data_IF_927663250439
#
_entry.id   IF_927663250439
#
_cell.length_a   1.000
_cell.length_b   1.000
_cell.length_c   1.000
_cell.angle_alpha   90.00
_cell.angle_beta   90.00
_cell.angle_gamma   90.00
#
_symmetry.space_group_name_H-M   'P 1'
#
loop_
_entity.id
_entity.type
_entity.pdbx_description
1 polymer ?
#
# COMPACT_ATOMS: atom_id res chain seq x y z
N UNK A 1 -1.50 26.09 -1.41
CA UNK A 1 -1.42 24.31 -2.42
C UNK A 1 -1.94 23.58 -1.32
N UNK A 2 -2.74 22.56 -1.86
CA UNK A 2 -2.94 21.89 -0.33
C UNK A 2 -1.55 20.98 -0.14
N UNK A 3 -1.51 21.33 1.08
CA UNK A 3 0.06 20.62 2.08
C UNK A 3 0.04 19.04 1.40
N UNK A 4 1.08 18.36 0.75
CA UNK A 4 1.34 17.40 0.56
C UNK A 4 1.30 16.20 1.92
N UNK A 5 0.20 15.90 2.61
CA UNK A 5 0.01 15.46 3.67
C UNK A 5 -0.10 13.82 3.41
N UNK A 6 1.24 13.84 3.54
CA UNK A 6 1.23 12.12 3.46
C UNK A 6 0.39 11.22 4.46
N UNK A 7 -1.19 10.55 4.58
CA UNK A 7 -1.76 10.51 5.35
C UNK A 7 -0.89 9.27 6.45
N UNK A 8 -1.88 8.92 7.89
CA UNK A 8 -1.26 7.80 8.75
C UNK A 8 -1.95 6.96 8.35
N UNK A 9 -3.39 7.48 8.04
CA UNK A 9 -4.24 6.17 7.61
C UNK A 9 -4.94 5.88 6.28
N UNK A 10 -4.99 4.65 5.57
CA UNK A 10 -5.63 4.79 4.11
C UNK A 10 -6.47 3.75 4.31
N UNK A 11 -7.83 3.61 4.08
CA UNK A 11 -8.96 2.73 3.27
C UNK A 11 -9.12 2.18 2.14
N UNK A 12 -8.71 1.15 2.27
CA UNK A 12 -8.65 0.28 1.14
C UNK A 12 -10.59 -0.39 0.61
N UNK A 13 -11.13 -0.09 -0.40
CA UNK A 13 -12.12 -0.34 -0.50
C UNK A 13 -13.10 -1.59 -2.16
N UNK A 14 -13.79 -2.23 -1.85
CA UNK A 14 -14.30 -1.78 -3.18
C UNK A 14 -13.31 -3.40 -3.71
N UNK A 15 -12.72 -3.95 -3.22
CA UNK A 15 -11.86 -4.86 -4.39
C UNK A 15 -12.63 -6.50 -4.32
N UNK A 16 -12.27 -6.91 -5.10
CA UNK A 16 -12.52 -8.31 -4.88
C UNK A 16 -12.23 -9.56 -4.01
N UNK A 17 -10.51 -9.28 -4.24
CA UNK A 17 -10.05 -10.04 -3.10
C UNK A 17 -10.44 -8.98 -1.59
N UNK A 18 -11.25 -9.75 -1.11
CA UNK A 18 -11.48 -9.14 -0.19
C UNK A 18 -10.42 -8.92 1.17
N UNK A 19 -9.61 -9.61 1.54
CA UNK A 19 -8.44 -10.07 1.97
C UNK A 19 -7.46 -8.38 1.91
N UNK A 20 -7.88 -7.87 0.77
CA UNK A 20 -7.26 -6.51 0.58
C UNK A 20 -7.92 -5.11 1.28
N UNK A 21 -9.23 -5.15 1.69
CA UNK A 21 -10.36 -4.54 1.93
C UNK A 21 -10.05 -4.26 2.83
N UNK A 22 -10.11 -2.90 3.77
CA UNK A 22 -9.87 -2.31 5.35
C UNK A 22 -8.91 -1.34 5.68
N UNK A 23 -8.69 -0.79 6.57
CA UNK A 23 -7.63 0.30 6.78
C UNK A 23 -6.04 -0.52 7.07
N UNK A 24 -5.49 0.54 6.71
CA UNK A 24 -3.96 0.74 6.38
C UNK A 24 -3.42 1.72 6.79
N UNK A 25 -2.74 1.20 7.75
CA UNK A 25 -1.35 2.08 8.80
C UNK A 25 -0.39 2.38 8.10
N UNK A 26 0.23 3.45 8.14
CA UNK A 26 1.56 3.66 7.63
C UNK A 26 2.47 3.47 8.48
N UNK A 27 3.41 2.84 7.28
CA UNK A 27 4.68 2.36 8.32
C UNK A 27 6.02 2.89 7.80
N UNK A 28 7.14 2.94 8.55
CA UNK A 28 8.43 3.60 7.96
C UNK A 28 8.82 2.57 6.68
N UNK A 29 9.80 3.06 5.67
CA UNK A 29 10.28 2.59 4.57
C UNK A 29 11.50 1.86 5.20
N UNK A 30 12.16 1.78 6.29
CA UNK A 30 12.96 0.96 7.06
C UNK A 30 12.39 -0.43 8.05
N UNK A 31 10.98 -0.31 7.73
CA UNK A 31 10.85 -1.74 8.17
C UNK A 31 10.13 -2.21 6.91
N UNK A 32 10.76 -3.86 6.82
CA UNK A 32 10.03 -4.85 6.08
C UNK A 32 8.46 -5.28 6.37
N UNK A 33 8.13 -4.99 5.40
CA UNK A 33 6.36 -6.00 5.58
C UNK A 33 7.00 -7.24 5.55
N UNK A 34 5.79 -8.49 6.52
CA UNK A 34 6.11 -9.62 6.96
C UNK A 34 5.76 -10.58 5.70
N UNK A 35 4.53 -9.98 5.60
CA UNK A 35 4.57 -10.98 3.80
C UNK A 35 5.46 -10.61 3.19
N UNK A 36 6.40 -9.39 2.63
CA UNK A 36 7.14 -9.45 1.83
C UNK A 36 8.44 -10.26 2.21
N UNK A 37 8.51 -10.51 3.32
CA UNK A 37 9.85 -11.26 3.94
C UNK A 37 9.48 -12.61 3.82
N UNK A 38 8.10 -13.58 3.83
CA UNK A 38 7.80 -14.54 3.72
C UNK A 38 8.20 -15.17 2.27
N UNK A 39 7.87 -14.30 1.29
CA UNK A 39 7.95 -14.61 0.20
C UNK A 39 9.09 -14.22 -0.58
N UNK A 40 9.87 -12.89 -0.18
CA UNK A 40 11.69 -13.91 -0.45
C UNK A 40 12.16 -14.78 -0.19
N UNK A 41 11.90 -15.51 1.51
CA UNK A 41 12.75 -16.37 1.67
C UNK A 41 11.60 -17.59 0.88
N UNK A 42 10.47 -17.77 0.77
CA UNK A 42 10.30 -18.96 -0.01
C UNK A 42 10.37 -19.32 -1.34
N UNK A 43 10.76 -17.88 -1.97
CA UNK A 43 11.60 -17.58 -3.24
C UNK A 43 13.32 -17.94 -3.35
N UNK A 44 13.41 -18.27 -1.64
CA UNK A 44 15.10 -18.14 -1.49
C UNK A 44 15.69 -16.97 -1.92
N UNK A 45 15.28 -16.00 -1.81
CA UNK A 45 15.91 -14.43 -1.92
C UNK A 45 16.37 -13.79 -1.11
N UNK A 46 17.57 -12.76 -0.43
CA UNK A 46 17.49 -11.92 0.49
C UNK A 46 16.29 -11.00 0.88
N UNK A 47 16.30 -10.65 1.89
CA UNK A 47 14.74 -9.95 2.07
C UNK A 47 15.32 -8.30 1.89
N UNK A 48 16.03 -8.66 2.56
CA UNK A 48 16.77 -7.04 3.06
C UNK A 48 17.46 -6.37 1.52
N UNK A 49 18.49 -7.33 0.53
CA UNK A 49 18.87 -6.95 -0.43
C UNK A 49 17.34 -6.47 -1.45
N UNK A 50 16.50 -7.33 -1.42
CA UNK A 50 15.21 -6.98 -2.17
C UNK A 50 14.64 -5.91 -2.09
N UNK A 51 14.26 -5.51 -0.96
CA UNK A 51 13.97 -4.56 -0.12
C UNK A 51 14.11 -3.32 -0.12
N UNK A 52 15.42 -3.30 -0.81
CA UNK A 52 16.31 -2.24 -0.45
C UNK A 52 16.15 -1.65 -2.49
N UNK A 53 15.97 -2.90 -3.03
CA UNK A 53 16.11 -3.00 -4.58
C UNK A 53 14.87 -2.32 -5.04
N UNK A 54 13.37 -3.13 -4.44
CA UNK A 54 12.50 -2.46 -4.71
C UNK A 54 11.33 -1.71 -4.72
N UNK A 55 12.01 -0.95 -3.27
CA UNK A 55 11.74 0.17 -2.24
C UNK A 55 12.79 1.54 -2.88
N UNK A 56 12.14 2.37 -2.07
CA UNK A 56 13.50 3.68 -2.28
C UNK A 56 14.12 3.88 -1.13
N UNK A 57 13.22 3.04 -0.12
CA UNK A 57 13.95 3.71 0.70
C UNK A 57 13.16 5.32 1.99
N UNK A 58 12.16 5.14 1.41
CA UNK A 58 11.79 7.28 1.47
C UNK A 58 10.50 7.25 1.64
N UNK A 59 9.91 6.91 0.17
CA UNK A 59 8.52 6.54 0.67
C UNK A 59 7.70 5.65 1.43
N UNK A 60 6.99 6.19 2.58
CA UNK A 60 6.28 4.99 3.22
C UNK A 60 5.21 4.18 2.51
N UNK A 61 5.17 3.16 3.41
CA UNK A 61 4.28 2.22 2.85
C UNK A 61 3.16 2.03 3.84
N UNK A 62 2.10 0.92 3.64
CA UNK A 62 1.07 0.37 4.67
C UNK A 62 0.80 -0.54 4.75
N UNK A 63 0.06 -1.04 6.04
CA UNK A 63 0.00 -2.25 6.62
C UNK A 63 -1.46 -2.12 6.82
N UNK A 64 -2.39 -3.63 6.71
CA UNK A 64 -3.58 -3.27 7.30
C UNK A 64 -3.01 -4.81 8.47
N UNK A 65 -4.04 -4.89 9.37
CA UNK A 65 -4.24 -5.88 10.58
C UNK A 65 -3.73 -7.26 9.93
N UNK A 66 -4.31 -7.54 8.32
CA UNK A 66 -4.12 -8.90 8.30
C UNK A 66 -2.58 -8.93 7.89
N UNK A 67 -1.93 -8.13 7.67
CA UNK A 67 -0.89 -8.16 7.09
C UNK A 67 -0.99 -7.94 5.42
N UNK A 68 -1.92 -7.42 4.80
CA UNK A 68 -1.88 -6.91 3.63
C UNK A 68 -1.15 -5.83 3.74
N UNK A 69 -0.64 -5.54 2.52
CA UNK A 69 0.44 -4.15 2.34
C UNK A 69 0.49 -3.56 1.29
N UNK A 70 0.68 -2.33 1.14
CA UNK A 70 0.37 -1.32 0.13
C UNK A 70 1.96 -0.63 0.07
N UNK A 71 2.96 -0.84 -1.01
CA UNK A 71 3.76 -0.32 -1.24
C UNK A 71 4.22 0.39 -2.79
N UNK A 72 5.29 1.29 -2.55
CA UNK A 72 5.78 2.05 -4.13
C UNK A 72 6.79 1.20 -4.83
N UNK A 73 6.73 0.94 -5.43
CA UNK A 73 7.60 -0.69 -6.03
C UNK A 73 8.55 0.62 -7.45
N UNK A 74 9.84 0.88 -7.36
CA UNK A 74 10.71 1.50 -7.82
C UNK A 74 11.46 1.15 -9.26
N UNK A 75 11.61 -0.62 -9.36
CA UNK A 75 11.83 -1.28 -10.21
C UNK A 75 10.48 -1.50 -11.39
N UNK A 76 9.33 -1.14 -11.44
CA UNK A 76 8.41 -0.85 -11.92
C UNK A 76 7.83 0.79 -11.97
N UNK A 77 7.61 1.46 -10.91
CA UNK A 77 6.93 2.81 -11.26
C UNK A 77 5.64 2.60 -10.54
N UNK A 78 5.07 1.76 -9.96
CA UNK A 78 3.76 1.52 -9.49
C UNK A 78 3.79 1.21 -8.29
N UNK A 79 2.73 1.74 -7.39
CA UNK A 79 2.09 1.48 -5.82
C UNK A 79 1.64 -0.48 -6.26
N UNK A 80 1.77 -1.13 -5.91
CA UNK A 80 1.10 -2.28 -4.98
C UNK A 80 0.04 -2.86 -4.07
N UNK A 81 -0.59 -3.30 -4.23
CA UNK A 81 -1.27 -4.25 -2.93
C UNK A 81 -0.96 -5.31 -2.97
N UNK A 82 -0.12 -5.67 -1.78
CA UNK A 82 -0.20 -7.35 -1.40
C UNK A 82 -0.90 -7.79 -0.47
N UNK A 83 -1.59 -9.19 -0.90
CA UNK A 83 -2.43 -9.94 0.32
C UNK A 83 -1.64 -10.61 1.55
N UNK A 84 -1.82 -10.70 2.01
CA UNK A 84 -1.64 -11.64 3.65
C UNK A 84 -0.36 -12.53 3.18
N UNK A 85 -0.48 -13.02 1.93
CA UNK A 85 0.80 -13.92 1.51
C UNK A 85 2.06 -13.36 1.26
N UNK A 86 1.73 -12.14 0.87
CA UNK A 86 2.53 -11.20 0.37
C UNK A 86 2.53 -11.24 -1.48
N UNK A 87 1.67 -12.11 -1.49
CA UNK A 87 1.72 -12.45 -3.68
C UNK A 87 0.77 -10.78 -3.57
N UNK A 88 1.14 -10.56 -4.92
CA UNK A 88 0.76 -9.02 -5.21
C UNK A 88 -0.75 -9.45 -6.12
N UNK A 89 -1.67 -8.45 -5.55
CA UNK A 89 -3.32 -8.46 -6.21
C UNK A 89 -3.24 -7.59 -6.99
N UNK A 90 -3.23 -6.13 -6.29
CA UNK A 90 -3.35 -4.89 -7.59
C UNK A 90 -2.30 -3.86 -7.76
N UNK A 91 -2.37 -3.54 -8.67
CA UNK A 91 -1.19 -2.58 -9.16
C UNK A 91 -2.19 -1.37 -9.64
N UNK A 92 -1.28 -0.03 -9.48
CA UNK A 92 -1.22 1.29 -10.35
C UNK A 92 -0.38 1.90 -10.49
N UNK A 93 -0.16 2.25 -11.68
CA UNK A 93 0.95 3.24 -11.95
C UNK A 93 0.69 4.91 -11.62
N UNK A 94 1.80 5.17 -10.74
CA UNK A 94 1.98 6.41 -10.03
C UNK A 94 3.11 6.91 -9.32
N UNK A 95 3.53 8.22 -9.89
CA UNK A 95 4.85 8.36 -8.93
C UNK A 95 4.81 9.59 -8.00
N UNK A 96 3.34 9.59 -7.20
CA UNK A 96 3.09 10.06 -5.97
C UNK A 96 3.86 9.51 -5.05
N UNK A 97 3.79 10.49 -4.02
CA UNK A 97 4.47 10.05 -2.26
C UNK A 97 3.55 8.98 -1.79
N UNK A 98 2.16 9.00 -1.99
CA UNK A 98 0.84 8.23 -1.38
C UNK A 98 0.47 7.34 -2.44
N UNK A 99 -0.43 6.17 -2.31
CA UNK A 99 -1.32 5.54 -3.34
C UNK A 99 -1.52 6.48 -4.06
N UNK A 100 -2.79 6.29 -5.04
CA UNK A 100 -4.08 7.06 -5.95
C UNK A 100 -4.65 6.43 -5.29
N UNK A 101 -6.13 7.41 -5.63
CA UNK A 101 -7.64 6.89 -4.70
C UNK A 101 -8.01 5.73 -5.88
N UNK A 102 -7.81 5.72 -7.28
CA UNK A 102 -8.66 5.15 -8.54
C UNK A 102 -7.32 4.56 -9.64
N UNK A 103 -7.76 3.92 -10.51
CA UNK A 103 -6.83 3.08 -11.51
C UNK A 103 -6.08 1.89 -11.66
N UNK A 104 -6.61 1.62 -10.11
CA UNK A 104 -5.95 -0.02 -9.60
C UNK A 104 -5.99 -0.58 -11.05
N UNK A 105 -5.60 -1.74 -10.91
CA UNK A 105 -5.73 -2.84 -12.25
C UNK A 105 -5.58 -4.15 -11.35
N UNK A 106 -6.30 -4.98 -11.22
CA UNK A 106 -6.05 -6.54 -10.76
C UNK A 106 -5.25 -7.56 -11.66
N UNK A 107 -4.23 -8.14 -10.94
CA UNK A 107 -3.02 -8.94 -11.89
C UNK A 107 -4.08 -10.43 -12.28
N UNK A 108 -5.17 -10.65 -11.76
CA UNK A 108 -6.04 -11.34 -12.24
C UNK A 108 -7.71 -11.06 -12.24
N UNK A 109 -8.51 -12.20 -12.92
CA UNK A 109 -9.71 -11.91 -12.88
C UNK A 109 -10.38 -12.11 -12.40
N UNK A 110 -9.92 -13.46 -10.91
CA UNK A 110 -10.05 -13.67 -9.28
C UNK A 110 -10.20 -12.65 -8.76
N UNK A 111 -9.56 -11.20 -8.86
CA UNK A 111 -9.55 -10.52 -7.97
C UNK A 111 -10.23 -9.06 -8.35
N UNK A 112 -11.42 -9.16 -9.36
CA UNK A 112 -12.16 -8.20 -9.62
C UNK A 112 -13.25 -7.88 -9.06
N UNK A 113 -13.64 -6.76 -8.30
CA UNK A 113 -13.24 -5.42 -8.99
C UNK A 113 -11.98 -5.41 -8.20
N UNK A 114 -11.52 -4.16 -9.14
CA UNK A 114 -10.07 -3.11 -8.74
C UNK A 114 -11.00 -1.99 -7.44
N UNK A 115 -9.95 -1.80 -6.03
CA UNK A 115 -10.20 -1.31 -5.35
C UNK A 115 -10.27 0.14 -5.59
N UNK A 116 -11.03 1.04 -5.07
CA UNK A 116 -10.48 2.55 -4.39
C UNK A 116 -9.26 2.83 -3.22
N UNK A 117 -8.84 4.07 -2.89
CA UNK A 117 -8.15 3.97 -1.97
C UNK A 117 -8.29 5.42 -1.62
N UNK A 118 -8.90 5.37 0.03
CA UNK A 118 -9.17 6.93 0.42
C UNK A 118 -8.30 7.43 1.92
N UNK A 119 -8.04 8.27 1.59
CA UNK A 119 -7.14 8.78 2.84
C UNK A 119 -8.46 8.81 4.39
N UNK A 120 -7.65 8.55 5.30
CA UNK A 120 -8.66 8.59 6.31
C UNK A 120 -7.98 9.98 7.47
N UNK A 121 -7.50 10.56 7.34
CA UNK A 121 -7.15 11.70 7.66
C UNK A 121 -8.22 12.88 7.51
N UNK A 122 -9.49 12.80 8.35
CA UNK A 122 -10.34 13.48 8.40
C UNK A 122 -10.00 14.99 8.80
N UNK A 123 -9.33 15.97 8.23
CA UNK A 123 -10.66 17.35 8.41
C UNK A 123 -11.27 17.96 9.52
N UNK A 124 -10.65 17.97 10.83
CA UNK A 124 -10.79 18.45 12.33
C UNK A 124 -9.94 19.87 12.80
N UNK A 125 -9.81 20.55 11.52
CA UNK A 125 -8.97 22.00 12.89
C UNK A 125 -10.43 23.17 11.83
N UNK A 126 -11.69 22.94 12.43
CA UNK A 126 -12.29 24.35 11.92
C UNK A 126 -13.64 23.82 12.77
N UNK A 127 -13.79 24.53 14.15
CA UNK A 127 -14.97 25.07 14.84
C UNK A 127 -14.83 24.63 16.47
N UNK A 128 -14.75 26.18 16.65
CA UNK A 128 -14.83 27.21 16.60
C UNK A 128 -15.20 27.57 17.98
N UNK A 129 -14.46 29.13 18.17
CA UNK A 129 -14.46 29.90 19.23
C UNK A 129 -15.32 29.79 20.04
N UNK A 130 -15.47 29.78 21.71
CA UNK A 130 -16.33 30.66 22.89
C UNK A 130 -15.89 31.47 23.30
#
# INVERSE_FOLDING_TARGET
>A
MPSNIIPNKIRVSGGGFHYCNGVYERRSPTIIPAGFDRTCRAMNWDTEQMWKQLSDQSRPWYEAENESYIYWNRGDGKFWIDGPSGAGVYIVKNDGLTPPSEGWVSLSNDYEPAPTVSSLDNEASSQGDL
#
